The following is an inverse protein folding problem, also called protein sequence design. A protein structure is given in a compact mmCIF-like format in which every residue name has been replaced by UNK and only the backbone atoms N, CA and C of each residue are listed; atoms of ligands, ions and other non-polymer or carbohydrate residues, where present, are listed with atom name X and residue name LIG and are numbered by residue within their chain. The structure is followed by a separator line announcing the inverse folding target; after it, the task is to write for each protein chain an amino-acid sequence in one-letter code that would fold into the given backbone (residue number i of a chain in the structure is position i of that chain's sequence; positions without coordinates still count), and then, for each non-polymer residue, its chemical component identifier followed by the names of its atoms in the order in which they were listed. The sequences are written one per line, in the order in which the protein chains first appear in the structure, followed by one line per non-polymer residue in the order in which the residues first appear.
data_IF_304782890711
#
_entry.id   IF_304782890711
#
_cell.length_a   1.000
_cell.length_b   1.000
_cell.length_c   1.000
_cell.angle_alpha   90.00
_cell.angle_beta   90.00
_cell.angle_gamma   90.00
#
_symmetry.space_group_name_H-M   'P 1'
#
loop_
_entity.id
_entity.type
_entity.pdbx_description
1 polymer ?
#
# COMPACT_ATOMS: atom_id res chain seq x y z
N UNK A 1 50.54 16.30 -57.18
CA UNK A 1 49.37 15.84 -56.68
C UNK A 1 48.49 17.11 -56.37
N UNK A 2 47.58 17.14 -56.89
CA UNK A 2 46.97 18.39 -57.26
C UNK A 2 46.30 18.39 -55.94
N UNK A 3 46.06 20.07 -56.00
CA UNK A 3 44.76 20.81 -54.88
C UNK A 3 43.95 20.42 -54.64
N UNK A 4 43.19 19.95 -56.13
CA UNK A 4 41.54 19.16 -56.06
C UNK A 4 41.99 17.86 -54.81
N UNK A 5 42.87 16.94 -54.89
CA UNK A 5 42.92 15.57 -54.16
C UNK A 5 43.24 16.03 -52.47
N UNK A 6 43.88 17.76 -52.37
CA UNK A 6 43.39 18.05 -50.88
C UNK A 6 42.03 18.39 -50.57
N UNK A 7 41.24 18.83 -51.40
CA UNK A 7 39.82 19.40 -51.10
C UNK A 7 38.84 18.30 -51.08
N UNK A 8 39.45 17.04 -51.86
CA UNK A 8 38.54 15.84 -52.07
C UNK A 8 38.77 15.13 -50.56
N UNK A 9 40.05 15.37 -50.12
CA UNK A 9 40.30 14.87 -48.36
C UNK A 9 39.54 15.57 -47.49
N UNK A 10 39.53 16.94 -47.05
CA UNK A 10 38.83 17.81 -46.40
C UNK A 10 37.55 17.53 -46.53
N UNK A 11 37.02 17.56 -47.63
CA UNK A 11 34.99 17.07 -47.94
C UNK A 11 35.14 16.00 -47.16
N UNK A 12 35.51 14.82 -47.03
CA UNK A 12 35.83 13.36 -47.18
C UNK A 12 35.47 13.36 -45.04
N UNK A 13 36.63 14.48 -44.48
CA UNK A 13 37.01 14.17 -43.37
C UNK A 13 35.93 15.16 -42.49
N UNK A 14 35.38 16.07 -43.49
CA UNK A 14 34.04 16.91 -43.00
C UNK A 14 33.04 16.11 -42.86
N UNK A 15 32.80 15.03 -43.80
CA UNK A 15 31.52 13.82 -43.94
C UNK A 15 31.56 13.32 -42.87
N UNK A 16 32.92 12.60 -42.51
CA UNK A 16 32.80 11.68 -41.45
C UNK A 16 32.37 12.24 -39.94
N UNK A 17 33.45 13.48 -40.17
CA UNK A 17 32.40 14.29 -38.69
C UNK A 17 31.27 14.62 -38.67
N UNK A 18 30.21 14.88 -39.75
CA UNK A 18 29.53 15.14 -39.52
C UNK A 18 28.57 13.33 -39.48
N UNK A 19 28.68 12.68 -39.77
CA UNK A 19 28.75 11.12 -39.54
C UNK A 19 28.25 10.88 -38.48
N UNK A 20 30.13 11.14 -37.42
CA UNK A 20 30.21 11.01 -36.56
C UNK A 20 29.63 11.39 -35.22
N UNK A 21 28.65 13.07 -35.67
CA UNK A 21 28.00 14.29 -34.87
C UNK A 21 27.07 13.20 -35.08
N UNK A 22 26.64 13.12 -35.85
CA UNK A 22 24.70 12.41 -35.85
C UNK A 22 24.53 11.05 -35.69
N UNK A 23 25.86 10.09 -35.79
CA UNK A 23 25.93 9.10 -35.00
C UNK A 23 25.30 9.10 -33.40
N UNK A 24 26.04 9.83 -32.93
CA UNK A 24 25.94 10.16 -31.16
C UNK A 24 25.26 11.20 -31.32
N UNK A 25 24.72 11.92 -31.72
CA UNK A 25 23.18 12.73 -31.78
C UNK A 25 21.88 11.28 -31.68
N UNK A 26 22.23 10.26 -32.60
CA UNK A 26 20.63 9.59 -32.78
C UNK A 26 21.00 8.61 -31.89
N UNK A 27 21.95 7.75 -31.03
CA UNK A 27 22.46 7.10 -29.54
C UNK A 27 21.76 7.75 -28.31
N UNK A 28 22.12 9.27 -28.16
CA UNK A 28 21.52 9.73 -27.40
C UNK A 28 20.13 10.29 -27.20
N UNK A 29 19.07 10.58 -28.66
CA UNK A 29 18.35 10.17 -28.69
C UNK A 29 17.33 9.13 -28.24
N UNK A 30 17.70 7.94 -28.88
CA UNK A 30 17.37 6.59 -28.23
C UNK A 30 17.48 6.83 -26.92
N UNK A 31 18.58 6.78 -26.36
CA UNK A 31 18.92 6.42 -24.83
C UNK A 31 17.95 7.29 -24.45
N UNK A 32 17.55 8.36 -24.22
CA UNK A 32 17.08 9.45 -23.46
C UNK A 32 15.48 9.03 -24.13
N UNK A 33 15.21 8.27 -25.10
CA UNK A 33 13.53 7.81 -25.37
C UNK A 33 13.17 7.02 -24.63
N UNK A 34 14.47 5.75 -24.17
CA UNK A 34 13.87 4.71 -23.90
C UNK A 34 14.24 4.95 -22.35
N UNK A 35 14.67 5.94 -21.49
CA UNK A 35 14.92 6.44 -20.23
C UNK A 35 13.35 7.09 -19.72
N UNK A 36 12.72 8.24 -20.94
CA UNK A 36 11.71 8.62 -20.76
C UNK A 36 10.05 7.95 -20.50
N UNK A 37 10.13 6.34 -21.00
CA UNK A 37 9.37 5.53 -21.37
C UNK A 37 9.36 4.36 -20.43
N UNK A 38 10.42 4.34 -19.59
CA UNK A 38 10.64 3.75 -18.37
C UNK A 38 10.06 4.17 -17.32
N UNK A 39 10.38 5.76 -17.17
CA UNK A 39 9.87 6.61 -16.46
C UNK A 39 8.79 6.73 -16.50
N UNK A 40 8.08 6.43 -17.67
CA UNK A 40 6.48 6.85 -17.46
C UNK A 40 6.01 5.43 -17.15
N UNK A 41 6.86 4.31 -17.34
CA UNK A 41 6.41 3.25 -17.21
C UNK A 41 6.35 2.68 -15.42
N UNK A 42 7.08 3.02 -14.88
CA UNK A 42 7.38 3.66 -13.35
C UNK A 42 6.33 4.55 -12.94
N UNK A 43 6.27 5.55 -13.31
CA UNK A 43 4.76 6.52 -12.50
C UNK A 43 3.35 5.86 -13.09
N UNK A 44 3.33 5.48 -14.06
CA UNK A 44 2.30 4.29 -14.38
C UNK A 44 1.68 3.47 -13.42
N UNK A 45 2.70 2.41 -13.05
CA UNK A 45 2.36 1.73 -11.90
C UNK A 45 2.26 2.05 -10.92
N UNK A 46 3.26 2.69 -10.10
CA UNK A 46 3.21 3.58 -8.80
C UNK A 46 1.78 4.20 -8.68
N UNK A 47 1.31 5.07 -9.90
CA UNK A 47 -0.11 5.40 -9.48
C UNK A 47 -1.24 4.45 -9.61
N UNK A 48 -1.09 3.49 -10.23
CA UNK A 48 -2.29 2.30 -9.89
C UNK A 48 -2.23 1.41 -8.84
N UNK A 49 -0.51 1.20 -8.19
CA UNK A 49 -0.85 0.38 -6.98
C UNK A 49 -0.89 1.38 -5.89
N UNK A 50 -0.97 2.74 -6.10
CA UNK A 50 -1.26 3.69 -5.00
C UNK A 50 -2.61 3.56 -4.89
N UNK A 51 -3.39 3.91 -5.80
CA UNK A 51 -5.15 4.33 -5.99
C UNK A 51 -5.75 2.82 -5.71
N UNK A 52 -4.83 1.52 -5.77
CA UNK A 52 -5.72 0.17 -5.67
C UNK A 52 -5.18 0.40 -3.90
N UNK A 53 -4.49 0.57 -3.00
CA UNK A 53 -3.68 0.52 -1.82
C UNK A 53 -5.00 1.71 -1.12
N UNK A 54 -5.02 2.79 -1.66
CA UNK A 54 -5.90 3.88 -1.20
C UNK A 54 -7.93 3.53 -1.27
N UNK A 55 -8.01 2.86 -2.30
CA UNK A 55 -8.90 2.39 -2.22
C UNK A 55 -9.49 1.15 -0.71
N UNK A 56 -8.26 0.01 -1.00
CA UNK A 56 -7.99 -1.05 -0.23
C UNK A 56 -8.55 -0.14 1.51
N UNK A 57 -7.78 0.30 1.58
CA UNK A 57 -7.52 1.06 2.86
C UNK A 57 -8.88 2.06 3.15
N UNK A 58 -9.67 2.62 2.39
CA UNK A 58 -11.17 3.52 2.25
C UNK A 58 -12.08 2.55 2.29
N UNK A 59 -12.08 0.93 1.93
CA UNK A 59 -12.96 -0.04 1.99
C UNK A 59 -12.90 -0.54 3.45
N UNK A 60 -11.48 -0.18 4.17
CA UNK A 60 -11.48 -1.00 5.41
C UNK A 60 -12.08 0.24 6.21
N UNK A 61 -11.62 1.07 6.65
CA UNK A 61 -12.10 1.94 7.07
C UNK A 61 -13.58 2.15 6.60
N UNK A 62 -14.22 2.36 6.09
CA UNK A 62 -15.72 1.82 5.58
C UNK A 62 -16.56 1.07 6.53
N UNK A 63 -16.32 -0.43 6.62
CA UNK A 63 -16.19 -1.12 6.81
C UNK A 63 -16.49 -1.33 8.45
N UNK A 64 -15.33 -0.99 8.90
CA UNK A 64 -15.09 -0.45 10.44
C UNK A 64 -16.39 0.50 10.65
N UNK A 65 -16.40 1.72 10.18
CA UNK A 65 -17.69 3.19 10.28
C UNK A 65 -18.91 2.38 10.17
N UNK A 66 -19.18 1.43 9.47
CA UNK A 66 -20.63 0.76 9.36
C UNK A 66 -20.56 -0.11 10.44
N UNK A 67 -20.02 -0.91 11.32
CA UNK A 67 -19.67 -1.62 12.10
C UNK A 67 -19.99 -0.56 13.59
N UNK A 68 -19.43 0.56 13.79
CA UNK A 68 -19.81 1.26 14.59
C UNK A 68 -20.82 1.99 15.06
N UNK A 69 -21.49 2.43 13.21
CA UNK A 69 -23.08 2.81 13.14
C UNK A 69 -24.08 1.63 13.65
N UNK A 70 -23.68 0.72 13.64
CA UNK A 70 -24.73 -0.43 14.39
C UNK A 70 -24.86 -0.62 15.83
N UNK A 71 -24.11 0.15 16.47
CA UNK A 71 -23.95 0.34 17.81
C UNK A 71 -23.90 -1.15 18.67
N UNK A 72 -23.71 -0.49 20.11
CA UNK A 72 -23.32 -1.88 20.83
C UNK A 72 -24.82 -2.89 20.75
N UNK A 73 -25.57 -3.15 19.79
CA UNK A 73 -27.04 -3.94 19.68
C UNK A 73 -26.44 -5.38 19.17
N UNK A 74 -25.18 -5.06 18.44
CA UNK A 74 -24.07 -6.34 18.16
C UNK A 74 -23.30 -7.29 18.78
N UNK A 75 -23.40 -7.31 20.34
CA UNK A 75 -23.22 -8.60 21.49
C UNK A 75 -23.53 -9.98 20.73
N UNK A 76 -23.08 -9.74 19.25
CA UNK A 76 -23.38 -11.24 18.38
C UNK A 76 -22.35 -11.60 18.59
N UNK A 77 -21.69 -12.99 19.27
CA UNK A 77 -20.65 -13.70 18.44
C UNK A 77 -20.08 -13.55 17.43
N UNK A 78 -20.89 -13.21 16.51
CA UNK A 78 -20.50 -13.28 15.03
C UNK A 78 -19.46 -10.98 15.12
N UNK A 79 -19.85 -10.58 15.38
CA UNK A 79 -19.14 -8.90 15.43
C UNK A 79 -17.62 -9.56 16.08
N UNK A 80 -17.19 -10.56 16.82
CA UNK A 80 -15.67 -10.42 17.09
C UNK A 80 -15.47 -11.21 15.76
N UNK A 81 -15.60 -12.13 15.17
CA UNK A 81 -15.01 -12.71 13.47
C UNK A 81 -14.82 -12.01 12.88
N UNK A 82 -16.13 -11.13 12.70
CA UNK A 82 -16.41 -10.10 11.21
C UNK A 82 -14.57 -8.72 11.76
N UNK A 83 -14.66 -8.52 13.05
CA UNK A 83 -13.80 -7.38 13.80
C UNK A 83 -12.41 -8.07 13.36
N UNK A 84 -12.30 -9.62 13.54
CA UNK A 84 -11.19 -10.06 13.28
C UNK A 84 -10.51 -10.66 12.22
N UNK A 85 -11.40 -10.70 10.87
CA UNK A 85 -11.34 -10.57 9.43
C UNK A 85 -11.22 -9.42 9.04
N UNK A 86 -11.68 -8.77 9.71
CA UNK A 86 -11.13 -7.02 9.14
C UNK A 86 -9.91 -6.72 9.37
N UNK A 87 -9.51 -6.48 10.60
CA UNK A 87 -7.65 -6.83 11.22
C UNK A 87 -7.39 -7.12 10.37
N UNK A 88 -7.33 -8.45 9.83
CA UNK A 88 -6.71 -9.35 8.93
C UNK A 88 -6.50 -8.39 8.16
N UNK A 89 -7.74 -8.31 7.30
CA UNK A 89 -7.97 -7.76 6.12
C UNK A 89 -6.90 -6.51 5.74
N UNK A 90 -6.85 -5.73 6.96
CA UNK A 90 -5.80 -4.38 7.17
C UNK A 90 -4.10 -4.60 7.11
N UNK A 91 -4.12 -6.03 7.92
CA UNK A 91 -2.52 -6.45 7.75
C UNK A 91 -2.20 -6.90 6.05
N UNK A 92 -3.30 -7.29 5.44
CA UNK A 92 -2.59 -7.70 4.51
C UNK A 92 -2.46 -6.55 3.49
N UNK A 93 -2.24 -5.18 4.01
CA UNK A 93 -2.58 -3.82 3.19
C UNK A 93 -1.01 -3.64 3.23
N UNK A 94 -0.03 -3.96 4.21
CA UNK A 94 1.45 -3.71 4.87
C UNK A 94 2.24 -4.11 3.57
N UNK A 95 1.95 -5.56 2.82
CA UNK A 95 2.49 -5.84 1.67
C UNK A 95 2.52 -4.36 0.39
N UNK A 96 1.22 -4.57 -0.01
CA UNK A 96 1.00 -3.52 -1.00
C UNK A 96 1.79 -2.30 -0.42
N UNK A 97 1.39 -1.91 0.27
CA UNK A 97 2.13 -0.32 0.98
C UNK A 97 3.49 -0.25 1.11
N UNK A 98 4.08 -1.65 1.23
CA UNK A 98 6.18 -1.44 0.93
C UNK A 98 5.95 -1.72 -0.09
N UNK A 99 5.38 -2.24 -1.53
CA UNK A 99 5.61 -2.59 -2.73
C UNK A 99 5.54 -1.09 -3.06
N UNK A 100 4.70 0.29 -2.33
CA UNK A 100 4.10 1.56 -3.31
C UNK A 100 5.32 2.03 -2.50
N UNK A 101 5.62 2.03 -1.55
CA UNK A 101 7.03 2.65 -0.79
C UNK A 101 8.17 3.14 -1.58
N UNK A 102 8.46 1.61 -2.26
CA UNK A 102 9.45 1.27 -2.88
C UNK A 102 9.78 1.51 -4.18
N UNK A 103 8.09 1.80 -4.60
CA UNK A 103 8.67 2.18 -5.94
C UNK A 103 8.31 4.34 -5.90
N UNK A 104 7.99 4.38 -4.55
CA UNK A 104 8.01 6.30 -4.63
C UNK A 104 8.97 6.31 -4.28
N UNK A 105 9.85 5.38 -3.71
CA UNK A 105 12.22 5.65 -3.41
C UNK A 105 12.21 5.54 -4.31
N UNK A 106 12.44 4.75 -5.41
CA UNK A 106 13.13 5.02 -6.75
C UNK A 106 12.35 5.67 -7.59
N UNK A 107 11.29 6.54 -7.41
CA UNK A 107 11.00 7.45 -8.28
C UNK A 107 11.57 8.49 -7.48
N UNK A 108 11.47 9.18 -6.35
CA UNK A 108 12.50 10.24 -6.03
C UNK A 108 13.65 10.03 -6.29
N UNK A 109 14.64 9.00 -5.79
CA UNK A 109 15.66 8.55 -6.67
C UNK A 109 16.03 9.19 -7.65
N UNK A 110 15.18 8.67 -8.94
CA UNK A 110 15.39 9.31 -10.43
C UNK A 110 14.62 10.46 -10.55
N UNK A 111 14.09 11.62 -9.63
CA UNK A 111 13.79 12.64 -9.90
C UNK A 111 15.23 13.15 -9.73
N UNK A 112 15.28 13.16 -8.23
CA UNK A 112 16.67 13.56 -7.75
C UNK A 112 18.02 13.43 -8.68
N UNK A 113 18.26 12.86 -9.61
CA UNK A 113 19.17 12.51 -10.62
C UNK A 113 18.79 14.02 -11.34
N UNK A 114 17.58 13.79 -11.70
CA UNK A 114 16.95 15.02 -12.77
C UNK A 114 17.32 16.30 -12.17
N UNK A 115 17.59 16.66 -10.90
CA UNK A 115 16.82 17.85 -9.91
C UNK A 115 15.83 18.54 -9.78
N UNK A 116 14.68 17.18 -9.91
CA UNK A 116 13.42 17.31 -9.62
C UNK A 116 13.23 17.22 -7.86
N UNK A 117 12.53 17.94 -7.31
CA UNK A 117 12.05 17.54 -5.88
C UNK A 117 10.67 16.78 -5.69
N UNK A 118 10.52 15.34 -5.71
CA UNK A 118 9.92 14.62 -5.23
C UNK A 118 8.98 14.16 -4.06
N UNK A 119 9.87 14.27 -2.78
CA UNK A 119 9.48 13.79 -1.93
C UNK A 119 8.37 13.88 -1.05
N UNK A 120 7.66 14.37 -1.52
CA UNK A 120 5.97 14.85 -1.44
C UNK A 120 5.37 13.22 -1.38
N UNK A 121 6.02 12.31 -2.86
CA UNK A 121 5.39 11.36 -3.17
C UNK A 121 6.11 10.06 -1.63
N UNK A 122 7.17 10.59 -1.19
CA UNK A 122 7.50 9.57 -0.13
C UNK A 122 6.15 9.65 1.54
N UNK A 123 6.21 11.08 1.37
CA UNK A 123 5.52 11.52 2.41
C UNK A 123 3.84 10.93 2.59
N UNK A 124 3.26 11.39 1.26
CA UNK A 124 1.76 11.23 0.83
C UNK A 124 1.88 9.22 1.39
N UNK A 125 3.15 8.45 0.74
CA UNK A 125 2.79 7.42 1.23
C UNK A 125 2.89 6.63 2.51
N UNK A 126 4.21 7.46 3.16
CA UNK A 126 4.04 7.43 4.17
C UNK A 126 2.92 7.23 5.55
N UNK A 127 1.81 8.34 4.90
CA UNK A 127 0.92 8.90 5.41
C UNK A 127 -0.33 7.48 5.63
N UNK A 128 -0.12 6.91 4.07
CA UNK A 128 -0.85 5.64 4.17
C UNK A 128 -0.56 4.80 4.93
N UNK A 129 1.10 4.75 5.18
CA UNK A 129 1.13 3.37 6.40
C UNK A 129 0.70 3.74 7.50
N UNK A 130 0.58 5.13 8.05
CA UNK A 130 0.77 5.58 9.50
C UNK A 130 -1.16 5.39 9.45
N UNK A 131 -1.56 5.63 8.60
CA UNK A 131 -3.08 5.10 8.84
C UNK A 131 -3.59 3.61 8.46
N UNK A 132 -2.92 3.11 8.32
CA UNK A 132 -2.89 1.41 7.87
C UNK A 132 -2.88 0.99 9.42
N UNK A 133 -1.63 1.57 10.27
CA UNK A 133 -1.41 0.86 11.62
C UNK A 133 -2.30 1.25 12.24
N UNK A 134 -2.48 2.47 11.98
CA UNK A 134 -3.52 3.33 13.35
C UNK A 134 -4.81 2.64 13.00
N UNK A 135 -5.26 2.26 11.90
CA UNK A 135 -6.33 1.29 11.77
C UNK A 135 -5.98 -0.01 12.60
N UNK A 136 -5.00 -0.95 11.98
CA UNK A 136 -4.88 -1.59 12.76
C UNK A 136 -4.77 -2.31 13.85
N UNK A 137 -3.86 -0.89 14.47
CA UNK A 137 -3.94 -0.90 16.33
C UNK A 137 -5.73 -1.23 16.96
N UNK A 138 -6.52 -0.36 16.11
CA UNK A 138 -7.82 0.14 16.70
C UNK A 138 -8.67 -0.78 16.82
N UNK A 139 -8.61 -1.71 15.29
CA UNK A 139 -9.08 -3.46 15.29
C UNK A 139 -8.58 -4.11 16.44
N UNK A 140 -7.10 -4.18 16.59
CA UNK A 140 -6.83 -5.13 17.29
C UNK A 140 -6.94 -5.02 18.97
N UNK A 141 -7.16 -3.67 19.53
CA UNK A 141 -7.78 -3.33 20.51
C UNK A 141 -9.01 -3.51 20.70
N UNK A 142 -10.14 -3.43 19.79
CA UNK A 142 -11.51 -3.11 19.52
C UNK A 142 -11.52 -5.37 19.93
N UNK A 143 -10.67 -6.09 19.26
CA UNK A 143 -10.46 -7.50 18.98
C UNK A 143 -10.74 -8.08 20.72
N UNK A 144 -9.70 -7.57 20.93
CA UNK A 144 -9.28 -7.66 22.70
C UNK A 144 -10.28 -7.95 23.68
N UNK A 145 -11.26 -6.43 23.51
CA UNK A 145 -12.16 -6.08 23.79
C UNK A 145 -13.43 -7.22 24.24
N UNK A 146 -13.91 -6.94 22.71
CA UNK A 146 -14.87 -7.86 21.88
C UNK A 146 -14.73 -9.46 22.88
N UNK A 147 -13.50 -9.70 22.74
CA UNK A 147 -12.94 -11.34 23.59
C UNK A 147 -13.09 -11.24 24.61
N UNK A 148 -12.78 -10.49 25.42
CA UNK A 148 -13.05 -10.38 26.93
C UNK A 148 -14.08 -10.53 27.62
N UNK A 149 -14.80 -9.10 26.62
CA UNK A 149 -16.52 -9.45 27.12
C UNK A 149 -17.07 -10.80 26.97
N UNK A 150 -16.66 -11.53 25.57
CA UNK A 150 -17.24 -12.65 25.24
C UNK A 150 -16.98 -13.81 26.02
N UNK A 151 -15.82 -14.04 26.76
CA UNK A 151 -15.44 -14.60 28.27
C UNK A 151 -16.12 -14.40 29.26
N UNK A 152 -16.52 -12.87 29.65
CA UNK A 152 -17.01 -12.89 31.05
C UNK A 152 -18.59 -13.10 30.67
N UNK A 153 -19.36 -13.33 29.74
CA UNK A 153 -20.49 -13.48 29.17
C UNK A 153 -20.40 -15.27 29.27
N UNK A 154 -19.80 -15.69 29.02
CA UNK A 154 -19.58 -17.51 29.20
C UNK A 154 -19.42 -17.79 30.64
N UNK A 155 -18.83 -17.10 31.42
CA UNK A 155 -18.60 -17.40 32.61
C UNK A 155 -19.79 -17.21 33.42
N UNK A 156 -20.49 -15.79 33.47
CA UNK A 156 -21.70 -15.44 33.69
C UNK A 156 -22.74 -16.46 33.48
N UNK A 157 -22.57 -17.01 32.43
CA UNK A 157 -23.65 -18.01 31.77
C UNK A 157 -23.70 -19.34 32.62
N UNK A 158 -22.48 -19.82 32.24
CA UNK A 158 -21.82 -21.04 33.47
C UNK A 158 -22.35 -20.86 34.95
N UNK A 159 -21.97 -20.06 35.85
CA UNK A 159 -22.58 -19.59 37.02
C UNK A 159 -24.09 -19.49 36.85
N UNK A 160 -24.95 -19.05 36.29
CA UNK A 160 -26.52 -18.99 36.15
C UNK A 160 -26.97 -20.17 35.96
N UNK A 161 -25.85 -21.18 34.99
CA UNK A 161 -26.34 -22.39 34.87
C UNK A 161 -26.13 -23.80 36.33
N UNK A 162 -25.48 -23.23 36.92
CA UNK A 162 -24.99 -23.97 38.22
C UNK A 162 -25.67 -23.59 39.10
N UNK A 163 -26.12 -22.54 39.58
CA UNK A 163 -27.11 -21.77 40.40
C UNK A 163 -28.43 -22.67 40.43
N UNK A 164 -28.75 -22.70 39.23
CA UNK A 164 -30.09 -23.56 38.38
C UNK A 164 -29.82 -24.47 38.61
N UNK A 165 -28.84 -25.66 38.46
CA UNK A 165 -29.07 -26.93 38.66
C UNK A 165 -29.21 -26.98 40.59
N UNK A 166 -28.54 -26.38 41.28
CA UNK A 166 -28.38 -26.26 42.60
C UNK A 166 -29.59 -26.05 42.91
N UNK A 167 -30.43 -25.14 42.82
CA UNK A 167 -31.58 -24.98 42.93
C UNK A 167 -32.80 -26.09 42.65
N UNK A 168 -32.44 -26.97 41.71
CA UNK A 168 -33.53 -27.82 41.29
C UNK A 168 -33.23 -29.10 42.23
N UNK A 169 -31.83 -29.36 42.32
CA UNK A 169 -31.68 -30.53 43.33
C UNK A 169 -32.33 -30.38 44.83
N UNK A 170 -32.14 -28.65 45.77
CA UNK A 170 -32.85 -28.40 46.57
C UNK A 170 -34.29 -28.38 46.53
N UNK A 171 -35.04 -28.34 44.87
CA UNK A 171 -36.56 -28.52 45.14
C UNK A 171 -36.76 -29.65 45.19
N UNK A 172 -36.11 -30.73 44.68
CA UNK A 172 -36.38 -32.32 44.75
C UNK A 172 -36.05 -33.23 45.96
N UNK A 173 -35.30 -32.57 46.78
CA UNK A 173 -35.22 -33.13 48.15
C UNK A 173 -36.06 -32.76 49.44
N UNK A 174 -37.04 -31.97 48.85
CA UNK A 174 -37.83 -30.80 49.52
C UNK A 174 -39.37 -32.01 49.12
#
# INVERSE_FOLDING_TARGET
HSACDIDKDIVKNELNNLKDRWDKLNNDLIARTQALEDQSRKLSDFNENLRELLHGLERCEDKLASHDALGGVARDPKLLDRVKSLRDEVAQLKRPHQTVRQQATDLVREAAENSIDANHLEDEVDGLGDRINELHAKLDDRCSDLQSAATAVMQFNDQVKALTNDLSGLETEL
#
